data_IF_568295274955
#
_entry.id   IF_568295274955
#
_cell.length_a   1.000
_cell.length_b   1.000
_cell.length_c   1.000
_cell.angle_alpha   90.00
_cell.angle_beta   90.00
_cell.angle_gamma   90.00
#
_symmetry.space_group_name_H-M   'P 1'
#
loop_
_entity.id
_entity.type
_entity.pdbx_description
1 polymer ?
#
# COMPACT_ATOMS: atom_id res chain seq x y z
N UNK A 1 -21.04 -13.47 23.86
CA UNK A 1 -20.13 -13.67 23.01
C UNK A 1 -19.79 -12.63 22.28
N UNK A 2 -18.74 -11.73 22.42
CA UNK A 2 -18.33 -10.78 21.91
C UNK A 2 -17.24 -11.40 20.29
N UNK A 3 -17.96 -11.29 19.04
CA UNK A 3 -17.35 -11.25 18.27
C UNK A 3 -16.05 -10.64 18.23
N UNK A 4 -14.83 -11.02 17.36
CA UNK A 4 -14.12 -9.97 17.18
C UNK A 4 -14.45 -9.11 15.94
N UNK A 5 -14.53 -8.16 16.33
CA UNK A 5 -14.40 -7.05 15.28
C UNK A 5 -13.21 -6.96 14.26
N UNK A 6 -13.51 -7.71 13.11
CA UNK A 6 -12.81 -8.12 12.09
C UNK A 6 -12.56 -6.43 11.61
N UNK A 7 -11.83 -5.92 11.95
CA UNK A 7 -11.23 -4.42 11.60
C UNK A 7 -10.59 -4.61 9.95
N UNK A 8 -11.68 -4.37 9.14
CA UNK A 8 -11.46 -4.13 7.57
C UNK A 8 -10.87 -2.55 7.14
N UNK A 9 -10.09 -2.02 5.80
CA UNK A 9 -9.60 -0.75 5.58
C UNK A 9 -11.36 -0.04 5.46
N UNK A 10 -11.95 -0.70 5.02
CA UNK A 10 -13.13 -0.34 4.60
C UNK A 10 -14.03 0.29 6.10
N UNK A 11 -13.90 -0.36 6.73
CA UNK A 11 -14.56 -0.28 8.16
C UNK A 11 -13.94 1.50 8.47
N UNK A 12 -13.05 1.39 8.73
CA UNK A 12 -12.31 2.18 9.02
C UNK A 12 -12.08 3.48 8.17
N UNK A 13 -12.15 3.29 6.93
CA UNK A 13 -12.64 4.64 5.91
C UNK A 13 -13.65 5.08 5.91
N UNK A 14 -14.78 4.17 6.05
CA UNK A 14 -16.10 4.82 6.83
C UNK A 14 -16.41 5.20 7.84
N UNK A 15 -15.21 5.00 8.85
CA UNK A 15 -15.76 6.06 10.28
C UNK A 15 -14.78 7.03 10.14
N UNK A 16 -14.33 7.89 9.00
CA UNK A 16 -13.39 9.13 8.82
C UNK A 16 -13.61 10.01 9.73
N UNK A 17 -14.82 10.11 10.17
CA UNK A 17 -14.49 11.25 11.51
C UNK A 17 -14.89 10.99 13.06
N UNK A 18 -14.79 9.45 13.22
CA UNK A 18 -15.31 9.59 14.78
C UNK A 18 -14.42 8.28 15.68
N UNK A 19 -13.07 7.90 14.80
CA UNK A 19 -12.71 6.88 15.51
C UNK A 19 -11.09 7.54 15.54
N UNK A 20 -10.24 7.27 17.03
CA UNK A 20 -8.81 6.87 16.62
C UNK A 20 -8.17 6.19 16.02
N UNK A 21 -8.68 5.28 15.62
CA UNK A 21 -7.91 3.90 14.36
C UNK A 21 -7.90 4.60 12.73
N UNK A 22 -8.80 5.51 12.51
CA UNK A 22 -8.67 6.81 11.18
C UNK A 22 -7.26 7.33 11.49
N UNK A 23 -7.45 7.76 12.50
CA UNK A 23 -6.47 9.05 12.86
C UNK A 23 -4.94 8.06 13.26
N UNK A 24 -4.78 7.11 13.31
CA UNK A 24 -3.99 6.57 13.82
C UNK A 24 -3.30 6.16 12.91
N UNK A 25 -4.10 5.48 11.44
CA UNK A 25 -3.81 5.04 9.99
C UNK A 25 -3.22 5.80 8.85
N UNK A 26 -4.07 7.32 9.28
CA UNK A 26 -3.54 8.61 8.49
C UNK A 26 -1.93 9.16 9.08
N UNK A 27 -1.81 8.63 10.46
CA UNK A 27 -0.35 9.27 11.03
C UNK A 27 0.77 8.14 10.02
N UNK A 28 0.11 6.61 10.45
CA UNK A 28 1.22 5.82 9.91
C UNK A 28 1.29 5.98 8.46
N UNK A 29 0.35 6.47 7.28
CA UNK A 29 0.68 6.51 6.21
C UNK A 29 1.42 7.89 5.95
N UNK A 30 1.62 9.14 6.66
CA UNK A 30 2.21 10.06 6.50
C UNK A 30 3.88 9.73 6.72
N UNK A 31 3.90 8.49 8.06
CA UNK A 31 5.45 8.19 8.34
C UNK A 31 5.83 6.97 7.20
N UNK A 32 5.29 6.07 6.77
CA UNK A 32 5.80 5.42 5.69
C UNK A 32 5.59 6.10 3.96
N UNK A 33 5.05 7.47 3.99
CA UNK A 33 5.14 7.98 2.30
C UNK A 33 4.54 7.75 1.63
N UNK A 34 3.19 7.51 2.05
CA UNK A 34 2.07 6.70 1.15
C UNK A 34 0.76 7.22 1.36
N UNK A 35 0.61 8.49 2.03
CA UNK A 35 -0.18 9.09 2.47
C UNK A 35 -1.49 9.52 0.96
N UNK A 36 -0.50 10.12 -0.07
CA UNK A 36 -1.30 10.41 -1.74
C UNK A 36 -2.29 9.44 -1.93
N UNK A 37 -1.73 8.50 -1.74
CA UNK A 37 -2.89 7.13 -2.39
C UNK A 37 -3.90 7.50 -1.74
N UNK A 38 -4.40 7.71 -0.43
CA UNK A 38 -5.49 8.00 0.59
C UNK A 38 -5.88 9.19 -0.14
N UNK A 39 -5.30 10.08 -0.21
CA UNK A 39 -5.87 11.57 -0.31
C UNK A 39 -6.79 11.54 -2.30
N UNK A 40 -5.95 10.39 -2.62
CA UNK A 40 -6.48 10.62 -4.68
C UNK A 40 -7.61 9.33 -4.20
N UNK A 41 -8.03 8.31 -3.52
CA UNK A 41 -9.24 7.81 -2.98
C UNK A 41 -10.42 8.39 -2.73
N UNK A 42 -10.16 9.85 -1.44
CA UNK A 42 -11.07 10.58 -0.96
C UNK A 42 -11.31 11.48 -2.53
N UNK A 43 -10.56 12.31 -2.70
CA UNK A 43 -11.33 13.06 -3.88
C UNK A 43 -11.98 12.19 -5.18
N UNK A 44 -11.44 10.99 -5.28
CA UNK A 44 -12.07 10.71 -6.26
C UNK A 44 -13.79 10.11 -5.97
N UNK A 45 -13.99 9.92 -4.53
CA UNK A 45 -15.01 9.43 -4.35
C UNK A 45 -16.15 10.80 -3.76
N UNK A 46 -15.23 12.01 -3.79
CA UNK A 46 -15.73 13.17 -3.78
C UNK A 46 -16.32 13.42 -4.82
N UNK A 47 -15.42 13.27 -5.91
CA UNK A 47 -15.87 13.59 -7.00
C UNK A 47 -16.83 13.05 -7.91
N UNK A 48 -16.80 11.76 -7.59
CA UNK A 48 -18.16 10.33 -8.10
C UNK A 48 -19.70 11.13 -7.33
N UNK A 49 -19.39 12.03 -6.30
CA UNK A 49 -21.05 12.33 -6.00
C UNK A 49 -21.17 13.58 -6.34
N UNK A 50 -20.04 14.42 -6.94
CA UNK A 50 -20.65 15.81 -7.77
C UNK A 50 -19.30 15.89 -9.06
N UNK A 51 -19.44 15.32 -9.86
CA UNK A 51 -18.45 15.08 -11.34
C UNK A 51 -18.51 16.73 -11.90
N UNK A 52 -17.24 17.51 -11.95
CA UNK A 52 -17.31 18.29 -12.53
C UNK A 52 -16.05 18.69 -13.59
N UNK A 53 -15.95 19.36 -13.84
CA UNK A 53 -14.13 19.76 -14.80
C UNK A 53 -13.58 20.15 -14.46
N UNK A 54 -13.48 20.76 -13.35
CA UNK A 54 -12.29 21.17 -12.31
C UNK A 54 -11.77 20.19 -11.69
N UNK A 55 -12.37 19.73 -10.44
CA UNK A 55 -12.56 18.02 -9.76
C UNK A 55 -11.50 17.56 -10.45
N UNK A 56 -12.09 17.41 -12.08
CA UNK A 56 -11.61 15.85 -12.56
C UNK A 56 -9.94 16.44 -13.37
N UNK A 57 -10.17 17.81 -13.73
CA UNK A 57 -8.79 18.37 -14.01
C UNK A 57 -7.71 18.57 -12.96
N UNK A 58 -8.22 18.35 -11.47
CA UNK A 58 -7.74 18.67 -10.33
C UNK A 58 -6.64 17.46 -10.15
N UNK A 59 -7.90 16.21 -10.42
CA UNK A 59 -7.12 14.63 -10.14
C UNK A 59 -6.10 14.39 -10.98
N UNK A 60 -6.59 14.66 -12.41
CA UNK A 60 -5.48 14.67 -13.14
C UNK A 60 -4.06 15.21 -13.21
N UNK A 61 -4.21 16.37 -12.79
CA UNK A 61 -2.65 16.89 -12.67
C UNK A 61 -2.06 16.65 -11.67
N UNK A 62 -2.84 16.93 -10.39
CA UNK A 62 -2.40 16.11 -8.78
C UNK A 62 -1.82 14.52 -8.68
N UNK A 63 -2.73 13.54 -9.16
CA UNK A 63 -1.98 11.88 -8.74
C UNK A 63 -1.61 11.78 -10.15
N UNK A 64 -2.00 11.88 -11.21
CA UNK A 64 -2.48 10.79 -12.28
C UNK A 64 -1.37 11.47 -13.85
N UNK A 65 -1.26 12.70 -13.94
CA UNK A 65 0.32 12.87 -14.37
C UNK A 65 1.86 12.74 -13.82
N UNK A 66 2.62 12.69 -15.28
CA UNK A 66 3.88 11.79 -14.62
C UNK A 66 4.55 13.14 -13.82
N UNK A 67 5.44 12.70 -13.28
CA UNK A 67 6.01 14.20 -11.98
C UNK A 67 5.13 14.66 -11.32
N UNK A 68 3.40 14.27 -11.27
CA UNK A 68 2.81 15.23 -10.55
C UNK A 68 3.09 14.91 -8.90
N UNK A 69 3.00 16.64 -8.47
CA UNK A 69 3.72 16.46 -6.45
C UNK A 69 3.02 15.01 -5.81
N UNK A 70 1.88 14.77 -5.91
CA UNK A 70 1.41 13.54 -5.56
C UNK A 70 0.94 12.56 -6.67
N UNK A 71 1.82 12.18 -7.41
CA UNK A 71 1.77 10.84 -8.30
C UNK A 71 1.78 9.49 -7.55
N UNK A 72 0.21 9.07 -7.95
CA UNK A 72 0.23 7.27 -7.25
C UNK A 72 0.63 6.52 -8.43
N UNK A 73 0.71 5.31 -7.51
CA UNK A 73 1.58 4.22 -8.36
C UNK A 73 0.48 3.35 -9.15
N UNK A 74 0.14 3.82 -10.15
CA UNK A 74 -0.56 2.93 -10.82
C UNK A 74 -0.18 2.35 -12.10
N UNK A 75 -0.91 1.00 -12.63
CA UNK A 75 -0.28 1.07 -14.31
C UNK A 75 0.04 2.18 -15.27
N UNK A 76 1.01 1.67 -16.89
CA UNK A 76 1.01 2.67 -16.93
C UNK A 76 -0.20 2.76 -18.18
N UNK A 77 -1.12 1.76 -18.71
CA UNK A 77 -1.91 1.61 -19.85
C UNK A 77 -3.28 2.30 -18.75
N UNK A 78 -3.71 1.90 -17.43
CA UNK A 78 -4.49 2.78 -16.90
C UNK A 78 -4.31 4.47 -17.14
N UNK A 79 -2.82 4.82 -16.37
CA UNK A 79 -2.15 6.28 -16.41
C UNK A 79 -2.99 7.03 -17.99
N UNK A 80 -2.28 6.10 -19.15
CA UNK A 80 -2.44 6.97 -20.68
C UNK A 80 -3.89 7.07 -20.89
N UNK A 81 -4.77 5.61 -20.41
CA UNK A 81 -5.96 5.57 -20.54
C UNK A 81 -7.27 7.24 -19.91
N UNK A 82 -6.50 7.01 -18.48
CA UNK A 82 -7.14 8.80 -18.00
C UNK A 82 -6.69 10.00 -18.96
N UNK A 83 -5.47 9.65 -19.13
CA UNK A 83 -5.08 11.05 -19.84
C UNK A 83 -5.51 11.27 -21.13
N UNK A 84 -5.98 10.33 -21.77
CA UNK A 84 -6.41 10.46 -23.02
C UNK A 84 -7.72 10.52 -23.08
N UNK A 85 -9.02 10.26 -22.06
CA UNK A 85 -10.05 10.13 -21.90
C UNK A 85 -10.50 11.73 -21.86
N UNK A 86 -11.35 11.85 -23.00
CA UNK A 86 -11.81 13.23 -22.88
C UNK A 86 -13.23 13.87 -22.39
N UNK A 87 -13.81 12.27 -21.50
CA UNK A 87 -15.09 12.58 -20.99
C UNK A 87 -14.88 12.23 -19.27
N UNK A 88 -15.37 13.07 -18.66
CA UNK A 88 -15.87 13.53 -16.91
C UNK A 88 -16.72 12.73 -16.69
N UNK A 89 -17.01 11.65 -16.57
CA UNK A 89 -18.12 11.05 -16.41
C UNK A 89 -17.78 10.58 -14.38
N UNK A 90 -18.66 10.05 -14.18
CA UNK A 90 -18.80 9.56 -12.64
C UNK A 90 -18.10 8.74 -12.05
N UNK A 91 -17.91 6.85 -12.94
CA UNK A 91 -16.82 6.08 -12.98
C UNK A 91 -15.63 6.37 -13.29
N UNK A 92 -14.96 7.67 -14.26
CA UNK A 92 -13.84 7.99 -14.56
C UNK A 92 -12.73 7.00 -14.09
N UNK A 93 -12.93 7.23 -12.63
CA UNK A 93 -11.74 7.23 -11.92
C UNK A 93 -11.90 5.48 -11.09
N UNK A 94 -12.91 4.68 -11.17
CA UNK A 94 -13.29 3.94 -10.39
C UNK A 94 -12.06 2.55 -10.84
N UNK A 95 -11.36 2.47 -11.72
CA UNK A 95 -10.89 1.00 -11.68
C UNK A 95 -9.39 1.40 -11.30
N UNK A 96 -9.00 2.94 -11.32
CA UNK A 96 -7.60 3.33 -10.19
C UNK A 96 -8.21 3.31 -9.25
N UNK A 97 -9.30 3.90 -8.71
CA UNK A 97 -9.53 3.97 -6.69
C UNK A 97 -9.58 2.55 -6.57
N UNK A 98 -10.13 1.40 -7.39
CA UNK A 98 -9.82 0.06 -6.49
C UNK A 98 -8.74 -0.41 -6.95
N UNK A 99 -7.78 -0.12 -7.69
CA UNK A 99 -6.23 -0.33 -7.72
C UNK A 99 -5.55 -0.13 -6.56
N UNK A 100 -6.41 1.31 -6.26
CA UNK A 100 -5.72 1.96 -4.80
C UNK A 100 -5.44 2.03 -4.00
N UNK A 101 -7.01 1.18 -3.90
CA UNK A 101 -7.46 1.23 -2.38
C UNK A 101 -6.65 -0.78 -2.19
N UNK A 102 -6.91 -0.90 -3.19
CA UNK A 102 -5.97 -2.51 -2.54
C UNK A 102 -4.85 -2.58 -2.18
N UNK A 103 -3.64 -1.51 -3.41
CA UNK A 103 -2.62 -0.83 -2.82
C UNK A 103 -2.60 -0.91 -1.42
N UNK A 104 -3.46 0.34 -0.98
CA UNK A 104 -3.57 0.52 0.36
C UNK A 104 -3.30 -0.78 1.31
N UNK A 105 -4.23 -1.30 0.56
CA UNK A 105 -4.62 -2.71 1.46
C UNK A 105 -3.45 -3.35 2.04
N UNK A 106 -2.47 -3.90 0.64
CA UNK A 106 -1.77 -4.75 0.80
C UNK A 106 -0.29 -4.10 1.39
N UNK A 107 -0.19 -2.89 0.91
CA UNK A 107 1.28 -2.39 1.45
C UNK A 107 1.18 -1.39 2.66
N UNK A 108 0.18 -0.64 3.63
CA UNK A 108 -0.28 -0.06 4.03
C UNK A 108 -0.65 -0.69 5.45
N UNK A 109 -2.38 -0.90 5.08
CA UNK A 109 -2.99 -1.52 6.31
C UNK A 109 -2.56 -2.84 6.51
N UNK A 110 -2.53 -3.40 6.12
CA UNK A 110 -2.02 -5.12 6.35
C UNK A 110 -0.51 -4.89 7.17
N UNK A 111 0.76 -4.47 7.25
CA UNK A 111 1.46 -4.10 7.69
C UNK A 111 1.10 -3.32 9.05
N UNK A 112 0.24 -1.84 8.67
CA UNK A 112 0.03 -0.93 10.50
C UNK A 112 -0.82 -2.22 11.27
N UNK A 113 -1.91 -2.69 10.77
CA UNK A 113 -2.49 -3.51 11.49
C UNK A 113 -2.32 -4.88 12.06
N UNK A 114 -0.71 -5.10 11.77
CA UNK A 114 0.00 -6.12 12.33
C UNK A 114 0.64 -6.00 13.09
N UNK A 115 1.74 -4.46 13.09
CA UNK A 115 2.49 -3.90 13.64
C UNK A 115 1.85 -3.50 14.87
N UNK A 116 0.31 -2.76 14.89
CA UNK A 116 -0.53 -2.64 15.97
C UNK A 116 -0.85 -3.64 17.08
N UNK A 117 -0.64 -4.80 16.56
CA UNK A 117 -1.69 -6.06 17.02
C UNK A 117 -0.23 -6.69 18.10
N UNK A 118 0.86 -6.16 17.54
CA UNK A 118 2.21 -7.08 18.20
C UNK A 118 2.65 -5.93 19.41
N UNK A 119 2.17 -4.72 18.89
CA UNK A 119 2.69 -3.98 20.33
C UNK A 119 1.23 -3.78 20.93
N UNK A 120 -0.03 -4.50 20.89
CA UNK A 120 -0.73 -4.69 21.96
C UNK A 120 -0.55 -6.23 22.84
N UNK A 121 0.27 -6.96 22.35
CA UNK A 121 0.42 -8.13 23.23
C UNK A 121 1.60 -7.77 24.22
N UNK A 122 2.77 -6.62 23.51
CA UNK A 122 4.08 -6.75 24.27
C UNK A 122 3.77 -5.58 25.55
N UNK A 123 2.18 -5.00 25.02
CA UNK A 123 2.02 -4.15 26.35
C UNK A 123 1.44 -4.64 27.31
N UNK A 124 1.14 -5.97 27.64
CA UNK A 124 0.67 -6.95 28.81
C UNK A 124 0.75 -7.58 29.13
N UNK A 125 2.41 -7.54 28.94
CA UNK A 125 2.91 -8.63 29.70
C UNK A 125 3.97 -8.00 31.31
N UNK A 126 3.53 -8.79 32.06
CA UNK A 126 4.12 -7.91 33.35
C UNK A 126 6.24 -8.44 33.02
N UNK A 127 6.91 -7.83 33.30
CA UNK A 127 7.99 -8.13 33.17
C UNK A 127 8.66 -8.94 34.03
N UNK A 128 9.66 -10.16 33.31
CA UNK A 128 10.25 -11.07 33.86
C UNK A 128 11.98 -11.14 32.97
N UNK A 129 12.70 -10.53 33.44
CA UNK A 129 14.37 -10.65 33.51
C UNK A 129 15.02 -11.38 32.27
N UNK A 130 15.71 -10.42 32.00
CA UNK A 130 17.45 -10.72 31.68
C UNK A 130 17.66 -10.83 30.42
N UNK A 131 19.08 -9.75 29.76
CA UNK A 131 19.40 -9.87 28.08
C UNK A 131 20.56 -10.91 27.59
N UNK A 132 20.29 -11.20 26.72
CA UNK A 132 21.30 -11.89 25.96
C UNK A 132 21.75 -11.25 24.92
N UNK A 133 22.77 -11.04 24.86
CA UNK A 133 23.64 -10.49 23.52
C UNK A 133 23.94 -11.80 22.51
N UNK A 134 23.86 -12.04 21.57
CA UNK A 134 24.71 -12.71 20.77
C UNK A 134 23.91 -12.29 18.97
N UNK A 135 24.97 -11.84 18.30
CA UNK A 135 24.82 -12.14 16.95
C UNK A 135 26.17 -13.69 16.88
N UNK A 136 25.49 -14.19 15.81
CA UNK A 136 26.69 -14.32 14.61
C UNK A 136 25.92 -15.11 13.78
N UNK A 137 26.58 -14.24 12.40
CA UNK A 137 25.93 -14.57 10.88
C UNK A 137 25.48 -15.51 10.39
N UNK A 138 25.28 -15.70 9.24
CA UNK A 138 25.07 -16.99 8.19
C UNK A 138 24.12 -18.78 9.00
N UNK A 139 22.91 -18.55 8.01
CA UNK A 139 22.97 -19.84 6.69
C UNK A 139 21.61 -19.51 6.13
N UNK A 140 21.52 -18.74 5.11
CA UNK A 140 21.39 -19.48 4.23
C UNK A 140 19.73 -20.64 3.96
N UNK A 141 18.81 -20.27 2.94
CA UNK A 141 17.76 -21.02 2.39
C UNK A 141 17.97 -22.37 2.87
N UNK A 142 17.25 -23.00 3.31
CA UNK A 142 16.64 -23.88 2.64
C UNK A 142 15.55 -24.83 3.53
N UNK A 143 14.39 -25.38 3.55
CA UNK A 143 13.59 -26.45 3.52
C UNK A 143 11.88 -25.90 3.44
N UNK A 144 11.94 -25.96 1.95
CA UNK A 144 9.79 -26.78 1.92
C UNK A 144 10.31 -27.74 0.60
N UNK A 145 9.35 -28.86 0.78
CA UNK A 145 8.83 -29.38 0.19
C UNK A 145 7.71 -30.56 1.01
N UNK A 146 6.63 -30.84 0.45
CA UNK A 146 6.82 -31.22 -0.92
C UNK A 146 5.02 -31.34 -0.73
N UNK A 147 4.19 -31.35 -2.67
CA UNK A 147 3.33 -32.63 -3.22
C UNK A 147 3.96 -32.73 -4.14
N UNK A 148 4.09 -34.33 -4.58
CA UNK A 148 4.36 -34.85 -5.26
C UNK A 148 3.34 -34.50 -7.01
N UNK A 149 3.93 -34.26 -8.39
CA UNK A 149 3.73 -34.81 -9.02
C UNK A 149 2.42 -35.52 -10.06
N UNK A 150 2.63 -34.85 -10.75
CA UNK A 150 1.60 -35.14 -12.31
C UNK A 150 2.11 -34.73 -13.46
N UNK A 151 2.51 -35.43 -14.19
CA UNK A 151 2.95 -34.82 -15.92
C UNK A 151 2.58 -34.14 -16.75
N UNK A 152 3.29 -33.48 -17.28
CA UNK A 152 3.73 -33.23 -18.96
C UNK A 152 2.09 -32.67 -19.76
N UNK A 153 2.45 -31.81 -20.27
CA UNK A 153 2.38 -31.51 -21.92
C UNK A 153 2.46 -29.89 -22.42
N UNK A 154 3.49 -29.69 -23.08
CA UNK A 154 3.98 -28.77 -23.30
C UNK A 154 2.93 -27.75 -24.26
N UNK A 155 3.26 -26.23 -24.27
CA UNK A 155 2.39 -25.07 -25.25
C UNK A 155 2.62 -24.11 -24.51
N UNK A 156 3.49 -23.23 -25.08
CA UNK A 156 3.76 -21.45 -25.11
C UNK A 156 2.99 -20.60 -24.58
N UNK A 157 3.64 -19.93 -23.43
CA UNK A 157 2.77 -18.59 -22.97
C UNK A 157 3.55 -17.82 -22.13
N UNK A 158 4.12 -16.56 -22.25
CA UNK A 158 3.96 -15.68 -21.76
C UNK A 158 4.73 -15.33 -19.97
N UNK A 159 6.18 -14.96 -19.99
CA UNK A 159 6.51 -15.30 -18.69
C UNK A 159 6.31 -13.90 -17.71
N UNK A 160 5.21 -13.83 -17.27
CA UNK A 160 5.03 -12.58 -16.09
C UNK A 160 6.15 -12.51 -14.81
N UNK A 161 6.34 -11.70 -15.14
CA UNK A 161 7.55 -11.49 -13.55
C UNK A 161 7.49 -10.82 -13.09
N UNK A 162 7.21 -11.45 -11.65
CA UNK A 162 6.67 -10.87 -10.61
C UNK A 162 7.05 -9.37 -9.80
N UNK A 163 6.12 -8.42 -10.05
CA UNK A 163 6.24 -7.13 -9.79
C UNK A 163 6.46 -7.05 -8.18
N UNK A 164 6.33 -7.67 -7.29
CA UNK A 164 6.06 -7.68 -5.64
C UNK A 164 7.38 -7.41 -5.45
N UNK A 165 9.02 -7.79 -6.28
CA UNK A 165 10.13 -7.43 -5.19
C UNK A 165 11.06 -6.65 -6.39
N UNK A 166 10.24 -5.49 -6.77
CA UNK A 166 10.92 -4.49 -7.63
C UNK A 166 10.99 -3.45 -6.82
N UNK A 167 9.40 -3.03 -6.04
CA UNK A 167 9.38 -1.71 -4.98
C UNK A 167 10.11 -1.89 -4.02
N UNK A 168 10.00 -3.24 -2.92
CA UNK A 168 10.48 -2.97 -2.52
C UNK A 168 12.55 -2.93 -2.33
N UNK A 169 12.92 -3.19 -3.31
CA UNK A 169 14.42 -2.62 -4.02
C UNK A 169 14.00 -1.24 -4.12
N UNK A 170 13.11 -0.24 -4.47
CA UNK A 170 13.64 1.38 -4.41
C UNK A 170 13.38 1.63 -3.19
N UNK A 171 12.90 1.46 -2.58
CA UNK A 171 12.67 1.82 -1.04
C UNK A 171 13.73 1.80 -0.29
N UNK A 172 14.71 0.67 -0.48
CA UNK A 172 16.17 0.58 0.14
C UNK A 172 17.02 1.20 -0.92
N UNK A 173 16.50 1.55 -1.78
CA UNK A 173 18.10 1.95 -2.76
C UNK A 173 18.28 3.37 -2.12
N UNK A 174 16.84 4.15 -1.84
CA UNK A 174 16.64 5.44 -1.55
C UNK A 174 17.08 5.81 0.14
N UNK A 175 16.69 4.71 0.68
CA UNK A 175 17.58 5.19 2.21
C UNK A 175 18.69 4.60 2.56
N UNK A 176 19.55 4.19 1.23
CA UNK A 176 21.18 4.16 1.20
C UNK A 176 21.38 5.46 0.93
N UNK A 177 20.80 6.87 0.22
CA UNK A 177 21.35 7.81 -0.28
C UNK A 177 20.81 8.76 0.25
N UNK A 178 20.00 8.98 1.30
CA UNK A 178 20.15 9.87 2.25
C UNK A 178 21.22 9.58 3.55
N UNK A 179 21.42 8.23 3.81
CA UNK A 179 22.42 8.24 5.25
C UNK A 179 24.43 8.77 4.71
N UNK A 180 24.76 9.09 2.93
CA UNK A 180 25.73 9.40 3.02
C UNK A 180 25.49 11.61 3.16
N UNK A 181 24.74 11.79 3.08
CA UNK A 181 24.66 13.04 3.38
C UNK A 181 24.98 13.90 4.76
N UNK A 182 25.08 13.05 5.40
CA UNK A 182 25.52 13.62 6.92
C UNK A 182 26.80 13.55 7.64
N UNK A 183 27.65 13.18 6.76
CA UNK A 183 29.41 13.25 7.13
C UNK A 183 29.98 14.39 6.63
N UNK A 184 30.19 15.38 6.59
CA UNK A 184 31.50 16.41 7.10
C UNK A 184 31.51 16.95 7.86
#
# INVERSE_FOLDING_TARGET
MSVPFNITLESILESRHEHLLYHDFIFYLRQTYCLENLLFYQDVQDYRRKPNADCYQYIITQYILVDAAQEINIPCDMRQELILNRDYGKSTFDEAAESILELIRVNSFLPWWHQRNVNRRNTLSPSNSVPEHRWPSSNLFTNRPSFNSLRDVDVSSKQKRSLGNLFQQKTLAMMVRVKKSFVK
#
